data_IF_510572185720
#
_entry.id   IF_510572185720
#
_cell.length_a   1.000
_cell.length_b   1.000
_cell.length_c   1.000
_cell.angle_alpha   90.00
_cell.angle_beta   90.00
_cell.angle_gamma   90.00
#
_symmetry.space_group_name_H-M   'P 1'
#
loop_
_entity.id
_entity.type
_entity.pdbx_description
1 polymer ?
#
# COMPACT_ATOMS: atom_id res chain seq x y z
N UNK A 1 19.45 13.48 -3.33
CA UNK A 1 19.33 13.04 -2.45
C UNK A 1 18.89 13.59 -0.84
N UNK A 2 19.07 14.61 -0.81
CA UNK A 2 18.18 14.79 -0.22
C UNK A 2 16.49 14.80 -0.20
N UNK A 3 16.23 14.96 -1.01
CA UNK A 3 14.72 14.94 -1.82
C UNK A 3 13.46 13.76 -1.01
N UNK A 4 14.53 12.31 -1.22
CA UNK A 4 13.96 11.40 -0.98
C UNK A 4 13.65 11.12 0.63
N UNK A 5 14.47 12.04 1.64
CA UNK A 5 14.64 12.17 3.13
C UNK A 5 13.41 12.54 3.82
N UNK A 6 12.58 13.62 3.11
CA UNK A 6 11.66 14.38 3.32
C UNK A 6 10.26 13.49 3.46
N UNK A 7 10.20 12.56 2.13
CA UNK A 7 8.82 11.47 2.45
C UNK A 7 9.49 10.28 2.97
N UNK A 8 10.92 9.86 3.68
CA UNK A 8 10.34 9.06 4.23
C UNK A 8 10.01 9.79 5.96
N UNK A 9 10.43 10.73 6.41
CA UNK A 9 9.90 11.25 7.04
C UNK A 9 8.29 11.77 7.90
N UNK A 10 7.82 12.06 6.53
CA UNK A 10 6.03 12.25 6.78
C UNK A 10 4.94 10.91 7.10
N UNK A 11 5.88 9.75 6.14
CA UNK A 11 4.77 8.66 6.04
C UNK A 11 5.09 7.93 7.69
N UNK A 12 5.94 7.86 8.28
CA UNK A 12 6.13 7.12 9.55
C UNK A 12 7.05 5.92 9.36
N UNK A 13 7.34 5.50 8.20
CA UNK A 13 7.88 4.34 7.61
C UNK A 13 9.53 4.45 8.12
N UNK A 14 9.80 5.63 8.48
CA UNK A 14 11.25 5.71 9.23
C UNK A 14 11.52 4.88 10.02
N UNK A 15 10.86 4.38 11.25
CA UNK A 15 11.08 4.07 12.66
C UNK A 15 11.01 2.39 12.08
N UNK A 16 10.69 1.61 11.19
CA UNK A 16 10.57 0.19 11.06
C UNK A 16 11.87 0.37 10.26
N UNK A 17 12.11 0.95 9.20
CA UNK A 17 13.42 0.83 8.13
C UNK A 17 14.74 1.60 8.31
N UNK A 18 15.02 2.42 9.81
CA UNK A 18 15.95 2.74 10.19
C UNK A 18 17.28 1.83 9.53
N UNK A 19 17.34 0.96 9.46
CA UNK A 19 18.61 0.16 9.61
C UNK A 19 19.61 -0.30 8.30
N UNK A 20 18.83 -0.15 7.26
CA UNK A 20 19.19 -0.55 5.37
C UNK A 20 19.44 0.54 4.79
N UNK A 21 20.61 0.68 4.04
CA UNK A 21 21.28 1.21 3.55
C UNK A 21 20.64 0.64 1.94
N UNK A 22 19.67 -0.39 1.38
CA UNK A 22 19.19 -0.74 0.98
C UNK A 22 18.24 0.05 0.40
N UNK A 23 17.23 0.63 1.29
CA UNK A 23 16.46 1.68 1.31
C UNK A 23 16.55 3.05 0.37
N UNK A 24 17.51 3.75 0.14
CA UNK A 24 18.05 4.75 -0.72
C UNK A 24 18.44 4.07 -1.93
N UNK A 25 17.07 3.79 -2.60
CA UNK A 25 17.05 3.68 -3.75
C UNK A 25 15.89 2.45 -4.66
N UNK A 26 15.33 1.92 -3.21
CA UNK A 26 14.03 1.12 -3.60
C UNK A 26 12.64 1.84 -3.66
N UNK A 27 12.80 2.71 -3.24
CA UNK A 27 11.07 3.43 -3.45
C UNK A 27 11.56 5.07 -3.71
N UNK A 28 10.02 5.21 -4.35
CA UNK A 28 10.16 6.63 -5.32
C UNK A 28 9.23 7.47 -5.07
N UNK A 29 8.98 8.68 -5.17
CA UNK A 29 7.99 9.78 -4.58
C UNK A 29 6.45 9.11 -4.99
N UNK A 30 6.29 8.64 -6.17
CA UNK A 30 5.00 7.74 -6.63
C UNK A 30 4.32 6.64 -5.50
N UNK A 31 5.56 5.96 -4.69
CA UNK A 31 5.24 4.87 -4.34
C UNK A 31 4.33 5.59 -3.02
N UNK A 32 5.34 6.67 -2.26
CA UNK A 32 4.61 7.05 -1.42
C UNK A 32 3.55 7.57 -1.80
N UNK A 33 2.51 8.36 -2.57
CA UNK A 33 1.81 8.97 -3.09
C UNK A 33 0.89 7.66 -3.23
N UNK A 34 1.02 6.82 -3.66
CA UNK A 34 0.07 5.67 -3.60
C UNK A 34 -0.17 5.05 -2.31
N UNK A 35 0.49 5.16 -0.97
CA UNK A 35 0.61 5.00 0.34
C UNK A 35 -0.26 6.19 0.62
N UNK A 36 -0.72 7.33 0.30
CA UNK A 36 -0.86 8.27 1.13
C UNK A 36 -2.38 8.58 0.62
N UNK A 37 -2.94 7.86 -0.75
CA UNK A 37 -4.10 7.49 -1.31
C UNK A 37 -4.68 6.23 -0.66
N UNK A 38 -3.87 5.28 -0.20
CA UNK A 38 -4.34 4.12 0.40
C UNK A 38 -4.62 4.56 1.87
N UNK A 39 -4.18 5.08 2.27
CA UNK A 39 -4.25 5.54 3.52
C UNK A 39 -5.39 6.60 3.81
N UNK A 40 -5.50 7.27 2.96
CA UNK A 40 -7.08 8.52 3.07
C UNK A 40 -8.16 7.52 2.89
N UNK A 41 -7.85 6.30 1.68
CA UNK A 41 -9.42 5.66 1.43
C UNK A 41 -10.01 4.39 2.67
N UNK A 42 -8.85 4.39 3.65
CA UNK A 42 -8.88 3.34 4.72
C UNK A 42 -9.15 4.39 6.00
N UNK A 43 -9.05 5.58 6.13
CA UNK A 43 -9.44 6.73 7.24
C UNK A 43 -10.94 7.07 6.71
N UNK A 44 -11.24 7.02 5.46
CA UNK A 44 -12.70 7.24 5.09
C UNK A 44 -13.39 6.22 5.27
N UNK A 45 -13.13 4.92 4.88
CA UNK A 45 -13.72 3.61 5.58
C UNK A 45 -14.17 3.20 7.04
N UNK A 46 -13.27 3.68 7.58
CA UNK A 46 -13.11 3.35 8.84
C UNK A 46 -12.18 1.86 9.16
N UNK A 47 -11.58 1.31 8.27
CA UNK A 47 -11.12 0.39 7.91
C UNK A 47 -9.42 0.50 8.07
N UNK A 48 -8.62 -1.15 8.15
CA UNK A 48 -6.72 -0.61 7.64
C UNK A 48 -6.50 -0.63 6.56
N UNK A 49 -5.40 0.00 6.65
CA UNK A 49 -4.91 0.17 5.27
C UNK A 49 -4.62 -1.12 4.07
N UNK A 50 -4.41 -2.31 5.01
CA UNK A 50 -4.11 -3.51 4.34
C UNK A 50 -4.71 -4.17 4.14
N UNK A 51 -6.17 -3.87 4.42
CA UNK A 51 -7.74 -4.09 3.75
C UNK A 51 -8.17 -3.60 2.49
N UNK A 52 -7.95 -2.49 2.62
CA UNK A 52 -8.19 -1.79 1.40
C UNK A 52 -7.25 -2.68 -0.18
N UNK A 53 -5.31 -2.57 0.59
CA UNK A 53 -4.96 -2.83 -0.23
C UNK A 53 -5.17 -5.11 -1.07
N UNK A 54 -5.41 -5.57 -0.44
CA UNK A 54 -6.38 -6.44 -0.39
C UNK A 54 -6.99 -6.45 -1.19
N UNK A 55 -8.21 -5.43 -0.93
CA UNK A 55 -9.39 -5.27 -1.38
C UNK A 55 -9.00 -5.23 -2.76
N UNK A 56 -8.09 -3.96 -3.21
CA UNK A 56 -7.52 -3.79 -4.74
C UNK A 56 -7.20 -4.86 -5.07
N UNK A 57 -6.44 -5.72 -5.10
CA UNK A 57 -5.99 -7.06 -5.64
C UNK A 57 -6.47 -8.23 -5.71
N UNK A 58 -7.71 -8.28 -5.06
CA UNK A 58 -9.09 -9.19 -4.99
C UNK A 58 -9.72 -8.52 -5.87
N UNK A 59 -9.46 -7.46 -6.42
CA UNK A 59 -10.97 -6.59 -7.42
C UNK A 59 -10.20 -6.94 -8.94
N UNK A 60 -9.28 -7.39 -9.02
CA UNK A 60 -8.32 -7.66 -10.35
C UNK A 60 -9.16 -8.89 -11.31
N UNK A 61 -9.56 -8.71 -12.51
CA UNK A 61 -9.78 -9.99 -13.01
C UNK A 61 -8.87 -11.22 -12.97
N UNK A 62 -7.44 -11.04 -13.17
CA UNK A 62 -6.93 -11.99 -13.40
C UNK A 62 -6.30 -12.52 -11.94
N UNK A 63 -6.50 -12.03 -11.04
CA UNK A 63 -6.13 -12.50 -9.14
C UNK A 63 -7.12 -13.41 -8.95
N UNK A 64 -6.40 -14.47 -8.74
CA UNK A 64 -7.10 -15.85 -8.04
C UNK A 64 -6.73 -15.61 -6.62
N UNK A 65 -5.84 -15.16 -6.04
CA UNK A 65 -5.62 -15.16 -4.40
C UNK A 65 -4.28 -14.37 -4.62
N UNK A 66 -4.03 -13.39 -3.23
CA UNK A 66 -3.13 -12.57 -2.78
C UNK A 66 -2.06 -13.59 -1.97
N UNK A 67 -1.00 -12.96 -1.63
CA UNK A 67 0.25 -13.78 -1.19
C UNK A 67 0.62 -13.01 -0.24
N UNK A 68 0.25 -13.10 0.80
CA UNK A 68 0.74 -11.91 2.03
C UNK A 68 1.26 -13.04 3.42
N UNK A 69 2.49 -12.66 3.67
CA UNK A 69 2.73 -12.94 5.24
C UNK A 69 2.36 -12.15 6.27
N UNK A 70 2.18 -13.17 7.25
CA UNK A 70 1.89 -12.57 8.53
C UNK A 70 2.57 -12.78 9.81
N UNK A 71 3.35 -11.51 10.90
CA UNK A 71 3.91 -12.14 11.78
C UNK A 71 3.17 -12.22 12.93
N UNK A 72 1.81 -11.82 13.06
CA UNK A 72 0.39 -11.97 13.86
C UNK A 72 -0.25 -12.49 13.60
N UNK A 73 -0.85 -14.00 14.01
CA UNK A 73 -2.37 -14.48 13.85
C UNK A 73 -3.34 -13.69 13.68
N UNK A 74 -3.45 -12.63 14.62
CA UNK A 74 -4.57 -11.26 14.29
C UNK A 74 -4.66 -10.51 12.73
N UNK A 75 -3.64 -10.71 12.11
CA UNK A 75 -3.36 -10.51 10.91
C UNK A 75 -4.66 -11.36 9.76
N UNK A 76 -4.62 -12.01 10.07
CA UNK A 76 -5.76 -13.21 9.15
C UNK A 76 -6.89 -12.88 9.44
N UNK A 77 -7.41 -12.34 10.19
CA UNK A 77 -9.02 -11.86 10.65
C UNK A 77 -8.88 -10.74 9.93
N UNK A 78 -7.73 -9.87 9.87
CA UNK A 78 -7.84 -8.31 9.14
C UNK A 78 -8.01 -8.71 7.11
N UNK A 79 -7.26 -10.04 6.91
CA UNK A 79 -7.36 -10.41 5.66
C UNK A 79 -8.32 -11.11 4.93
N UNK A 80 -8.97 -11.68 5.71
CA UNK A 80 -10.38 -11.93 5.56
C UNK A 80 -11.37 -11.09 5.86
N UNK A 81 -11.22 -10.19 6.26
CA UNK A 81 -12.33 -9.17 6.38
C UNK A 81 -12.07 -7.79 5.14
N UNK A 82 -10.93 -8.13 4.36
CA UNK A 82 -10.65 -7.61 3.22
C UNK A 82 -11.63 -8.22 2.06
N UNK A 83 -11.85 -8.87 2.12
CA UNK A 83 -13.08 -9.88 1.01
C UNK A 83 -14.26 -9.14 0.76
N UNK A 84 -14.74 -8.76 2.27
CA UNK A 84 -16.25 -7.69 1.95
C UNK A 84 -16.15 -6.70 1.72
N UNK A 85 -14.71 -5.44 0.74
CA UNK A 85 -14.20 -4.23 0.87
C UNK A 85 -14.94 -4.71 -0.75
N UNK A 86 -15.76 -4.07 -1.43
CA UNK A 86 -16.10 -3.87 -2.44
C UNK A 86 -15.78 -2.27 -2.94
N UNK A 87 -14.50 -1.85 -3.50
CA UNK A 87 -13.69 -0.76 -3.77
C UNK A 87 -15.03 0.08 -4.89
N UNK A 88 -14.94 1.14 -5.05
CA UNK A 88 -15.48 2.20 -5.97
C UNK A 88 -14.51 2.20 -6.78
N UNK A 89 -15.05 2.38 -8.54
CA UNK A 89 -13.97 2.66 -9.81
C UNK A 89 -13.44 3.91 -9.11
N UNK A 90 -14.15 5.31 -8.46
CA UNK A 90 -13.18 6.29 -8.18
C UNK A 90 -11.86 5.70 -6.94
N UNK A 91 -12.37 5.21 -6.27
CA UNK A 91 -11.30 4.63 -5.51
C UNK A 91 -10.06 3.73 -5.76
N UNK A 92 -10.23 2.91 -7.04
CA UNK A 92 -9.42 2.33 -7.71
C UNK A 92 -8.44 3.16 -8.24
N UNK A 93 -9.44 4.01 -9.00
CA UNK A 93 -8.52 4.91 -10.03
C UNK A 93 -7.73 6.17 -9.12
N UNK A 94 -7.99 6.13 -7.75
CA UNK A 94 -7.14 7.14 -6.65
C UNK A 94 -6.02 5.99 -6.19
N UNK A 95 -6.36 5.25 -6.19
CA UNK A 95 -4.64 4.11 -5.75
C UNK A 95 -3.83 3.76 -7.29
N UNK A 96 -4.23 4.19 -8.32
CA UNK A 96 -3.47 3.72 -9.61
C UNK A 96 -2.97 5.01 -10.07
N UNK A 97 -4.17 6.53 -9.64
CA UNK A 97 -3.28 7.65 -10.59
C UNK A 97 -1.98 7.82 -9.87
N UNK A 98 -1.47 7.74 -9.03
CA UNK A 98 0.29 8.10 -8.41
C UNK A 98 1.37 7.18 -9.09
N UNK A 99 0.43 5.89 -9.36
CA UNK A 99 1.26 4.66 -10.26
C UNK A 99 2.28 5.45 -11.82
N UNK A 100 3.72 4.59 -11.00
CA UNK A 100 4.40 4.86 -12.18
C UNK A 100 5.55 3.54 -12.26
N UNK A 101 4.59 3.06 -13.65
CA UNK A 101 5.13 1.63 -14.16
C UNK A 101 6.77 1.72 -13.75
N UNK A 102 7.26 0.35 -13.54
CA UNK A 102 8.62 0.31 -13.89
C UNK A 102 9.02 -0.58 -14.67
N UNK A 103 10.17 0.09 -15.61
CA UNK A 103 10.36 -0.78 -16.59
C UNK A 103 10.93 -2.15 -15.47
N UNK A 104 10.77 -3.03 -16.42
CA UNK A 104 11.74 -4.29 -16.34
C UNK A 104 12.94 -3.99 -17.56
N UNK A 105 14.15 -4.31 -16.44
CA UNK A 105 15.48 -4.74 -17.69
C UNK A 105 15.26 -5.87 -18.64
#
# INVERSE_FOLDING_TARGET
MQHNQDLLRKTGLKAALTTDKLADGLYRESDFAVLDALKAIAAARGVKPMQVALAWLLSRPVMAAPIFGVSDPAQIADAAAATEIALTPEEIAALEAPYEPRASA
#
